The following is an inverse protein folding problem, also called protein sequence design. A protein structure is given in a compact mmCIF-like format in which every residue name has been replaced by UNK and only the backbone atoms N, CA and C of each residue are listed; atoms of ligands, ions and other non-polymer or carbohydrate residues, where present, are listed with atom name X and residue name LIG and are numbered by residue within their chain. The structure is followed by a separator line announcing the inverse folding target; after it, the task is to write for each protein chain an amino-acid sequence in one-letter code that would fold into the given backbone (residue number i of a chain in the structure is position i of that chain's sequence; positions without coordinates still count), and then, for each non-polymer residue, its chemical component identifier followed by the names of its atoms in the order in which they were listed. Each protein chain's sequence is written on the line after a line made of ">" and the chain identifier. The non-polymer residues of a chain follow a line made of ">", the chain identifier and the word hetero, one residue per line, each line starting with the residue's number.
data_IF_953344317392
#
_entry.id   IF_953344317392
#
_cell.length_a   1.000
_cell.length_b   1.000
_cell.length_c   1.000
_cell.angle_alpha   90.00
_cell.angle_beta   90.00
_cell.angle_gamma   90.00
#
_symmetry.space_group_name_H-M   'P 1'
#
loop_
_entity.id
_entity.type
_entity.pdbx_description
1 polymer ?
#
# COMPACT_ATOMS: atom_id res chain seq x y z
N UNK A 1 4.23 -19.29 -6.60
CA UNK A 1 2.79 -20.06 -6.51
C UNK A 1 1.66 -18.52 -6.94
N UNK A 2 0.73 -19.11 -7.78
CA UNK A 2 -0.01 -17.86 -8.31
C UNK A 2 -0.88 -18.25 -8.41
N UNK A 3 -2.31 -17.27 -8.32
CA UNK A 3 -3.56 -17.54 -8.66
C UNK A 3 -4.67 -16.58 -9.09
N UNK A 4 -4.93 -16.48 -10.06
CA UNK A 4 -5.40 -15.39 -11.21
C UNK A 4 -7.00 -15.94 -11.38
N UNK A 5 -8.16 -14.93 -10.89
CA UNK A 5 -9.33 -15.06 -11.09
C UNK A 5 -10.11 -13.86 -11.16
N UNK A 6 -11.71 -13.82 -11.76
CA UNK A 6 -12.12 -13.06 -12.35
C UNK A 6 -13.42 -12.42 -11.79
N UNK A 7 -13.73 -11.07 -11.67
CA UNK A 7 -15.23 -10.61 -10.83
C UNK A 7 -16.11 -11.70 -10.60
N UNK A 8 -16.51 -12.51 -11.97
CA UNK A 8 -17.11 -13.58 -11.65
C UNK A 8 -17.40 -14.65 -11.01
N UNK A 9 -16.30 -14.79 -10.29
CA UNK A 9 -15.90 -15.66 -9.13
C UNK A 9 -15.29 -17.00 -9.87
N UNK A 10 -14.84 -17.04 -11.68
CA UNK A 10 -14.04 -17.94 -12.59
C UNK A 10 -12.51 -17.77 -11.43
N UNK A 11 -11.90 -19.23 -10.97
CA UNK A 11 -10.75 -19.28 -11.13
C UNK A 11 -9.98 -19.64 -12.69
N UNK A 12 -9.29 -18.41 -12.96
CA UNK A 12 -8.75 -18.72 -14.32
C UNK A 12 -7.08 -19.57 -14.31
N UNK A 13 -6.66 -19.51 -13.11
CA UNK A 13 -5.26 -20.09 -13.47
C UNK A 13 -4.99 -20.19 -11.87
N UNK A 14 -4.36 -21.04 -11.60
CA UNK A 14 -4.30 -21.54 -9.78
C UNK A 14 -2.94 -22.91 -9.65
N UNK A 15 -1.67 -22.29 -8.58
CA UNK A 15 -0.59 -23.26 -8.91
C UNK A 15 -1.23 -23.85 -7.83
N UNK A 16 -2.44 -24.00 -7.79
CA UNK A 16 -2.70 -25.21 -6.76
C UNK A 16 -2.40 -25.03 -5.01
N UNK A 17 -1.58 -23.84 -4.52
CA UNK A 17 -1.19 -23.19 -3.27
C UNK A 17 -2.45 -22.30 -2.88
N UNK A 18 -3.62 -22.04 -3.29
CA UNK A 18 -3.87 -20.86 -2.80
C UNK A 18 -4.89 -20.53 -1.39
N UNK A 19 -4.22 -22.26 -0.91
CA UNK A 19 -4.78 -22.06 1.24
C UNK A 19 -3.55 -21.61 1.62
N UNK A 20 -2.42 -21.51 0.79
CA UNK A 20 -1.33 -21.68 1.38
C UNK A 20 -1.06 -19.55 2.38
N UNK A 21 -0.81 -19.76 3.59
CA UNK A 21 -0.80 -18.28 4.00
C UNK A 21 0.85 -17.86 3.72
N UNK A 22 0.55 -16.28 2.91
CA UNK A 22 1.70 -15.55 2.95
C UNK A 22 1.45 -14.21 3.99
N UNK A 23 2.75 -13.82 3.83
CA UNK A 23 2.92 -11.68 4.18
C UNK A 23 2.96 -11.17 3.20
N UNK A 24 1.71 -10.34 2.76
CA UNK A 24 1.62 -9.50 1.66
C UNK A 24 2.77 -8.72 1.50
N UNK A 25 2.87 -8.21 2.75
CA UNK A 25 3.90 -6.97 3.17
C UNK A 25 3.16 -5.88 2.26
N UNK A 26 3.99 -5.12 1.08
CA UNK A 26 3.70 -3.70 1.13
C UNK A 26 2.67 -3.78 0.03
N UNK A 27 2.15 -4.96 -0.35
CA UNK A 27 1.02 -5.27 -1.55
C UNK A 27 -0.63 -5.11 -1.12
N UNK A 28 -0.38 -4.44 0.24
CA UNK A 28 -1.92 -4.51 0.92
C UNK A 28 -2.04 -3.07 1.52
N UNK A 29 -0.83 -2.33 0.88
CA UNK A 29 -1.10 -0.80 1.15
C UNK A 29 -2.53 0.28 1.24
N UNK A 30 -2.96 -0.82 0.17
CA UNK A 30 -4.55 0.36 -0.59
C UNK A 30 -5.51 0.33 1.02
N UNK A 31 -5.95 -1.14 0.94
CA UNK A 31 -6.43 -1.73 2.11
C UNK A 31 -6.30 -0.92 3.74
N UNK A 32 -4.93 -0.92 3.88
CA UNK A 32 -4.17 0.46 4.97
C UNK A 32 -4.50 2.01 5.22
N UNK A 33 -4.65 2.19 4.08
CA UNK A 33 -5.09 3.60 3.78
C UNK A 33 -6.61 3.88 3.47
N UNK A 34 -7.27 2.45 3.47
CA UNK A 34 -9.15 3.16 3.52
C UNK A 34 -9.29 3.98 4.88
N UNK A 35 -8.87 3.44 6.26
CA UNK A 35 -9.44 4.66 7.37
C UNK A 35 -8.77 5.72 7.19
N UNK A 36 -7.92 6.26 6.65
CA UNK A 36 -7.06 7.39 6.11
C UNK A 36 -7.98 7.91 5.20
N UNK A 37 -9.10 7.76 4.48
CA UNK A 37 -9.81 8.42 3.70
C UNK A 37 -11.44 8.28 4.37
N UNK A 38 -11.49 6.99 4.83
CA UNK A 38 -12.48 7.89 5.67
C UNK A 38 -12.38 8.68 7.31
N UNK A 39 -11.29 8.92 7.43
CA UNK A 39 -11.01 9.92 8.67
C UNK A 39 -11.31 11.49 7.89
N UNK A 40 -11.92 11.78 6.90
CA UNK A 40 -11.90 12.84 6.72
C UNK A 40 -10.41 13.61 6.36
N UNK A 41 -9.39 13.14 6.90
CA UNK A 41 -7.94 13.87 6.65
C UNK A 41 -7.56 14.41 5.69
N UNK A 42 -7.90 14.04 4.23
CA UNK A 42 -7.42 14.39 2.59
C UNK A 42 -8.32 15.75 2.83
N UNK A 43 -9.30 16.04 2.95
CA UNK A 43 -10.45 16.66 2.95
C UNK A 43 -9.85 18.31 3.70
N UNK A 44 -9.66 18.37 4.99
CA UNK A 44 -9.03 18.94 6.03
C UNK A 44 -7.70 19.30 6.26
N UNK A 45 -7.03 18.38 5.89
CA UNK A 45 -5.49 18.79 5.54
C UNK A 45 -5.42 19.30 3.54
N UNK A 46 -6.21 19.46 3.16
CA UNK A 46 -6.01 19.81 1.87
C UNK A 46 -5.17 18.73 1.33
N UNK A 47 -5.06 17.86 1.38
CA UNK A 47 -3.95 16.92 0.38
C UNK A 47 -4.01 16.68 -0.98
N UNK A 48 -3.24 16.17 -1.78
CA UNK A 48 -2.80 16.67 -2.99
C UNK A 48 -3.32 14.98 -3.57
N UNK A 49 -3.76 14.61 -4.96
CA UNK A 49 -3.60 12.95 -5.16
C UNK A 49 -2.21 12.86 -5.50
N UNK A 50 -1.41 13.35 -5.07
CA UNK A 50 0.10 12.56 -4.95
C UNK A 50 0.25 12.43 -3.60
N UNK A 51 0.16 12.86 -2.31
CA UNK A 51 -0.07 12.65 -1.13
C UNK A 51 -1.18 11.24 -1.05
N UNK A 52 -2.20 11.36 -1.51
CA UNK A 52 -3.08 10.15 -1.44
C UNK A 52 -2.50 9.14 -2.35
N UNK A 53 -1.97 9.20 -3.26
CA UNK A 53 -0.95 8.07 -3.40
C UNK A 53 0.23 7.69 -2.89
N UNK A 54 0.98 8.26 -2.40
CA UNK A 54 2.07 8.15 -1.65
C UNK A 54 1.22 7.53 -0.19
N UNK A 55 -0.02 7.09 0.09
CA UNK A 55 -0.40 6.40 1.31
C UNK A 55 0.09 5.42 1.30
N UNK A 56 -0.46 4.75 -0.06
CA UNK A 56 0.06 3.61 -0.42
C UNK A 56 1.40 3.17 -1.07
N UNK A 57 2.13 3.91 -1.17
CA UNK A 57 3.02 3.39 -1.40
C UNK A 57 4.74 2.56 -1.22
N UNK A 58 5.77 2.44 -1.85
CA UNK A 58 6.92 1.76 -1.30
C UNK A 58 7.60 2.57 -2.23
N UNK A 59 7.96 3.86 -1.73
CA UNK A 59 8.72 5.05 -2.35
C UNK A 59 10.03 4.85 -2.39
N UNK A 60 10.50 4.78 -3.73
CA UNK A 60 12.51 4.91 -3.41
C UNK A 60 13.06 6.41 -2.82
N UNK A 61 11.98 7.47 -2.06
CA UNK A 61 12.97 8.64 -2.13
C UNK A 61 13.23 9.28 -3.37
N UNK A 62 12.82 9.36 -4.37
CA UNK A 62 13.35 10.08 -5.40
C UNK A 62 12.99 11.92 -5.10
N UNK A 63 13.59 12.77 -5.41
CA UNK A 63 13.33 14.38 -5.04
C UNK A 63 11.66 14.55 -4.76
N UNK A 64 10.87 14.18 -5.77
CA UNK A 64 9.59 14.80 -5.87
C UNK A 64 8.89 13.99 -5.10
N UNK A 65 9.21 12.32 -4.44
CA UNK A 65 8.29 11.88 -3.16
C UNK A 65 8.81 12.88 -1.90
N UNK A 66 10.13 13.21 -2.02
CA UNK A 66 10.52 14.01 -0.45
C UNK A 66 10.15 15.11 -0.79
N UNK A 67 9.32 15.80 -1.80
CA UNK A 67 8.81 16.79 -1.82
C UNK A 67 7.35 17.22 -1.52
N UNK A 68 6.94 16.29 -1.91
CA UNK A 68 5.30 15.88 -1.26
C UNK A 68 5.10 15.70 0.06
N UNK A 69 5.96 14.62 0.73
CA UNK A 69 5.67 14.07 1.83
C UNK A 69 6.29 15.18 3.17
N UNK A 70 6.72 15.99 2.39
CA UNK A 70 7.65 17.78 2.95
C UNK A 70 6.70 18.75 3.42
N UNK A 71 5.58 18.54 2.52
CA UNK A 71 4.77 19.22 2.13
C UNK A 71 3.14 18.38 2.98
N UNK A 72 3.27 17.55 2.70
CA UNK A 72 2.31 16.75 4.24
C UNK A 72 2.41 17.12 5.10
N UNK A 73 3.67 16.83 5.42
CA UNK A 73 4.45 17.04 6.90
C UNK A 73 3.86 18.70 7.49
N UNK A 74 3.96 19.77 6.81
CA UNK A 74 3.47 20.90 7.02
C UNK A 74 2.14 21.39 7.13
N UNK A 75 1.44 20.72 6.11
CA UNK A 75 -0.20 21.05 6.00
C UNK A 75 -0.75 20.19 7.06
N UNK A 76 -0.13 19.17 7.87
CA UNK A 76 -0.75 18.60 9.22
C UNK A 76 -0.27 18.55 10.34
N UNK A 77 0.81 19.59 10.22
CA UNK A 77 1.75 20.57 11.26
C UNK A 77 2.49 18.70 12.17
N UNK A 78 2.53 18.01 11.62
CA UNK A 78 3.04 16.50 11.70
C UNK A 78 4.58 16.81 11.71
N UNK A 79 5.17 16.53 12.66
CA UNK A 79 6.72 16.36 12.68
C UNK A 79 7.39 14.80 12.33
N UNK A 80 8.84 14.84 11.42
CA UNK A 80 9.37 13.67 11.21
C UNK A 80 9.63 12.61 12.14
N UNK A 81 9.90 12.99 13.63
CA UNK A 81 10.52 12.27 14.78
C UNK A 81 8.52 11.76 14.93
N UNK A 82 7.34 11.94 14.45
CA UNK A 82 6.10 11.05 15.06
C UNK A 82 6.34 9.90 13.77
N UNK A 83 6.83 9.55 12.92
CA UNK A 83 7.07 8.56 11.87
C UNK A 83 7.65 7.36 12.90
N UNK A 84 7.18 6.03 12.78
CA UNK A 84 7.48 5.45 13.64
C UNK A 84 9.00 3.74 12.28
N UNK A 85 7.99 4.82 11.02
CA UNK A 85 8.60 3.42 10.70
C UNK A 85 10.30 3.16 10.38
N UNK A 86 11.18 4.25 11.11
CA UNK A 86 12.57 3.53 10.93
C UNK A 86 13.20 4.34 9.86
N UNK A 87 14.40 4.60 9.86
CA UNK A 87 15.17 5.62 9.04
C UNK A 87 15.98 4.50 7.85
N UNK A 88 15.87 4.89 6.57
CA UNK A 88 16.95 4.20 5.81
C UNK A 88 17.29 4.55 4.57
N UNK A 89 18.42 4.79 4.10
CA UNK A 89 18.98 5.64 2.96
C UNK A 89 17.98 5.36 1.76
N UNK A 90 17.91 6.32 0.98
CA UNK A 90 16.80 6.40 0.02
C UNK A 90 17.10 4.73 -0.84
N UNK A 91 15.94 4.33 -1.54
CA UNK A 91 16.21 3.53 -2.46
C UNK A 91 16.93 3.76 -3.81
N UNK A 92 16.06 4.85 -4.10
CA UNK A 92 17.36 5.30 -5.54
C UNK A 92 18.54 5.70 -5.26
N UNK A 93 19.39 5.35 -6.22
CA UNK A 93 20.72 5.03 -6.25
C UNK A 93 21.16 6.65 -6.12
N UNK A 94 20.51 7.33 -7.27
CA UNK A 94 20.96 9.00 -7.28
C UNK A 94 20.54 9.34 -6.51
N UNK A 95 18.96 9.26 -5.68
CA UNK A 95 18.80 10.12 -4.58
C UNK A 95 19.62 10.02 -3.44
N UNK A 96 19.97 8.59 -3.08
CA UNK A 96 21.13 7.82 -1.87
C UNK A 96 22.25 9.07 -2.29
N UNK A 97 23.49 9.08 -3.54
CA UNK A 97 24.41 9.47 -3.61
C UNK A 97 24.61 11.06 -3.12
N UNK A 98 23.26 11.73 -3.86
CA UNK A 98 22.71 12.98 -3.92
C UNK A 98 22.77 13.66 -2.23
N UNK A 99 22.24 12.50 -1.52
CA UNK A 99 21.76 13.07 -0.08
C UNK A 99 23.10 12.95 0.54
N UNK A 100 24.22 11.54 0.46
CA UNK A 100 25.38 11.55 0.62
C UNK A 100 26.42 12.12 0.42
N UNK A 101 26.82 13.04 -0.78
CA UNK A 101 27.31 13.96 -1.53
C UNK A 101 27.16 15.43 -0.81
N UNK A 102 25.63 15.71 -0.36
CA UNK A 102 25.59 17.13 0.61
C UNK A 102 25.57 16.98 1.72
N UNK A 103 26.44 15.97 2.40
CA UNK A 103 26.86 15.72 3.62
C UNK A 103 25.36 15.65 4.94
N UNK A 104 24.34 15.38 3.98
CA UNK A 104 22.80 15.27 4.85
C UNK A 104 22.80 13.76 5.30
N UNK A 105 22.46 13.17 6.59
CA UNK A 105 21.85 12.16 6.86
C UNK A 105 20.40 11.65 7.15
N UNK A 106 19.68 10.75 6.33
CA UNK A 106 19.00 9.78 6.04
C UNK A 106 18.08 9.85 7.17
N UNK A 107 16.62 10.36 6.83
CA UNK A 107 15.83 11.13 8.02
C UNK A 107 14.34 9.95 8.00
N UNK A 108 13.20 9.97 8.81
CA UNK A 108 12.12 8.99 8.67
C UNK A 108 11.64 9.23 7.26
N UNK A 109 11.08 10.56 6.67
CA UNK A 109 10.43 10.91 5.47
C UNK A 109 11.61 9.97 4.32
N UNK A 110 12.85 9.15 4.15
CA UNK A 110 13.34 8.60 3.16
C UNK A 110 12.87 7.05 3.48
N UNK A 111 12.18 6.89 4.63
CA UNK A 111 12.01 5.27 4.47
C UNK A 111 10.75 5.27 3.51
N UNK A 112 10.42 4.22 2.82
CA UNK A 112 9.70 3.52 2.03
C UNK A 112 7.93 3.71 2.38
N UNK A 113 7.79 3.50 3.66
CA UNK A 113 6.53 3.24 4.03
C UNK A 113 6.19 5.00 4.72
N UNK A 114 7.16 6.04 4.74
CA UNK A 114 6.61 6.82 5.28
C UNK A 114 5.76 7.73 4.93
N UNK A 115 4.70 7.71 3.32
CA UNK A 115 4.00 8.01 3.38
C UNK A 115 2.47 6.85 4.07
N UNK A 116 2.50 5.89 4.13
CA UNK A 116 2.00 4.97 4.92
C UNK A 116 1.70 5.86 5.94
N UNK A 117 3.00 5.92 6.74
CA UNK A 117 2.86 6.56 8.57
C UNK A 117 2.26 7.76 8.48
N UNK A 118 2.42 8.75 7.13
CA UNK A 118 1.99 9.72 7.29
C UNK A 118 0.04 10.10 7.35
N UNK A 119 -0.27 8.77 6.72
CA UNK A 119 -2.05 8.70 6.49
C UNK A 119 -2.24 8.22 7.62
N UNK A 120 -2.02 7.22 8.37
CA UNK A 120 -2.40 6.80 9.58
C UNK A 120 -2.18 7.59 10.79
N UNK A 121 -0.76 8.76 10.76
CA UNK A 121 -0.79 10.16 11.45
C UNK A 121 -1.83 10.76 11.40
N UNK A 122 -2.12 10.98 10.04
CA UNK A 122 -3.19 12.23 9.63
C UNK A 122 -4.42 11.61 10.00
N UNK A 123 -5.08 10.33 10.33
CA UNK A 123 -6.02 9.78 10.42
C UNK A 123 -6.30 9.97 11.93
N UNK A 124 -4.84 9.41 12.39
CA UNK A 124 -5.09 9.52 14.14
C UNK A 124 -5.66 10.77 14.70
N UNK A 125 -4.53 11.94 13.52
CA UNK A 125 -4.77 13.24 14.66
C UNK A 125 -6.65 13.46 14.39
N UNK A 126 -7.23 13.35 13.21
CA UNK A 126 -8.72 13.86 13.37
C UNK A 126 -9.53 12.81 14.05
N UNK A 127 -9.10 12.02 14.14
CA UNK A 127 -9.97 11.32 14.92
C UNK A 127 -9.37 11.34 16.64
N UNK A 128 -8.51 12.27 16.83
CA UNK A 128 -8.17 12.39 18.00
C UNK A 128 -7.52 11.41 19.29
N UNK A 129 -6.95 10.21 18.17
CA UNK A 129 -6.30 9.07 18.20
C UNK A 129 -4.79 9.87 19.21
N UNK A 130 -3.80 8.63 19.99
CA UNK A 130 -2.63 8.60 20.71
C UNK A 130 -1.63 8.68 19.30
N UNK A 131 -0.95 9.96 18.99
CA UNK A 131 -0.04 9.77 17.90
C UNK A 131 1.24 8.99 18.34
N UNK A 132 1.58 8.41 19.69
CA UNK A 132 2.73 8.19 19.57
C UNK A 132 2.99 6.56 19.18
N UNK A 133 1.58 5.53 19.91
CA UNK A 133 1.65 4.44 19.67
C UNK A 133 0.78 3.72 18.41
N UNK A 134 0.54 4.80 17.26
CA UNK A 134 -0.20 4.59 16.45
C UNK A 134 -0.15 3.25 15.63
N UNK A 135 0.97 2.26 15.52
CA UNK A 135 1.67 1.29 15.33
C UNK A 135 1.31 0.20 16.38
N UNK A 136 0.69 0.04 17.71
CA UNK A 136 0.25 -0.82 18.48
C UNK A 136 -0.65 -1.53 18.06
N UNK A 137 -0.28 -2.85 18.30
CA UNK A 137 -1.79 -3.96 17.56
C UNK A 137 -3.07 -3.23 17.76
N UNK A 138 -3.06 -2.82 19.41
CA UNK A 138 -4.10 -2.47 20.08
C UNK A 138 -5.03 -1.62 19.99
N UNK A 139 -4.06 -0.79 19.18
CA UNK A 139 -4.40 1.24 18.79
C UNK A 139 -5.38 0.89 17.64
N UNK A 140 -6.51 2.44 18.49
CA UNK A 140 -8.24 2.06 17.46
C UNK A 140 -7.58 2.20 15.98
N UNK A 141 -6.91 3.27 15.66
CA UNK A 141 -6.31 2.72 13.83
C UNK A 141 -6.33 1.50 13.17
N UNK A 142 -5.33 0.73 14.72
CA UNK A 142 -4.88 -0.52 13.40
C UNK A 142 -5.89 -1.42 14.04
N UNK A 143 -7.34 -1.38 14.70
CA UNK A 143 -8.47 -2.06 14.66
C UNK A 143 -9.23 -1.82 13.79
N UNK A 144 -9.34 -0.20 13.31
CA UNK A 144 -10.00 -0.05 11.76
C UNK A 144 -9.26 -0.77 10.93
N UNK A 145 -7.94 -0.52 10.15
CA UNK A 145 -7.40 -1.47 9.47
C UNK A 145 -7.69 -3.24 9.36
N UNK A 146 -7.69 -3.51 10.56
CA UNK A 146 -7.92 -4.96 10.79
C UNK A 146 -9.11 -5.12 9.85
N UNK A 147 -10.07 -4.56 11.11
CA UNK A 147 -11.32 -4.65 10.40
C UNK A 147 -11.36 -4.19 8.75
N UNK A 148 -11.68 -3.48 8.29
CA UNK A 148 -10.91 -3.26 7.04
C UNK A 148 -10.51 -4.42 5.89
N UNK A 149 -9.61 -5.02 6.39
CA UNK A 149 -9.10 -6.38 6.34
C UNK A 149 -10.01 -7.77 5.99
N UNK A 150 -10.15 -7.62 7.20
CA UNK A 150 -11.75 -8.63 7.40
C UNK A 150 -12.67 -8.87 6.31
N UNK A 151 -13.28 -7.26 5.94
CA UNK A 151 -14.33 -7.18 5.24
C UNK A 151 -13.95 -7.28 3.65
N UNK A 152 -12.99 -6.80 3.25
CA UNK A 152 -12.43 -7.33 2.21
C UNK A 152 -11.46 -8.94 1.83
N UNK A 153 -11.47 -9.25 2.46
CA UNK A 153 -10.84 -11.01 2.49
C UNK A 153 -12.26 -11.80 2.62
N UNK A 154 -13.43 -11.28 3.00
CA UNK A 154 -14.77 -11.74 3.65
C UNK A 154 -14.79 -12.76 4.96
N UNK A 155 -13.50 -12.28 5.42
CA UNK A 155 -13.30 -13.42 6.48
C UNK A 155 -12.87 -12.96 7.64
N UNK A 156 -13.09 -13.22 9.11
CA UNK A 156 -12.29 -12.09 9.96
C UNK A 156 -10.90 -12.59 10.33
N UNK A 157 -10.24 -11.46 10.60
CA UNK A 157 -8.67 -11.56 10.38
C UNK A 157 -8.30 -11.12 11.82
N UNK A 158 -7.71 -12.48 12.94
CA UNK A 158 -7.45 -12.53 14.40
C UNK A 158 -6.12 -11.70 14.29
N UNK A 159 -6.23 -10.79 15.74
CA UNK A 159 -5.26 -10.65 15.63
C UNK A 159 -3.62 -11.38 16.23
N UNK A 160 -3.93 -12.57 16.34
CA UNK A 160 -2.70 -13.34 16.29
C UNK A 160 -2.07 -13.95 15.23
N UNK A 161 -2.76 -13.58 14.09
CA UNK A 161 -2.41 -13.59 12.74
C UNK A 161 -1.36 -13.01 12.03
N UNK A 162 -1.20 -11.75 13.34
CA UNK A 162 -0.18 -10.66 12.90
C UNK A 162 1.65 -10.94 12.76
N UNK A 163 1.85 -10.17 12.08
CA UNK A 163 3.56 -9.96 12.08
C UNK A 163 3.55 -8.89 12.69
N UNK A 164 5.12 -8.18 12.48
CA UNK A 164 5.62 -6.73 12.63
C UNK A 164 6.48 -6.71 11.27
N UNK A 165 6.10 -5.52 10.43
CA UNK A 165 6.75 -5.46 9.32
C UNK A 165 8.03 -4.48 9.26
N UNK A 166 9.02 -4.09 8.31
CA UNK A 166 10.00 -3.85 8.59
C UNK A 166 9.89 -2.56 9.00
N UNK A 167 8.56 -1.28 8.32
CA UNK A 167 8.61 -0.59 9.30
C UNK A 167 7.71 -0.14 10.47
N UNK A 168 7.98 -1.19 11.50
CA UNK A 168 6.88 -1.63 12.68
C UNK A 168 5.25 -1.24 12.32
N UNK A 169 4.95 -1.33 11.47
CA UNK A 169 3.65 -1.15 11.53
C UNK A 169 2.88 -2.70 11.53
N UNK A 170 2.42 -3.41 12.12
CA UNK A 170 1.09 -4.36 12.42
C UNK A 170 1.43 -4.82 10.82
N UNK A 171 1.36 -6.42 10.27
CA UNK A 171 1.35 -7.12 9.05
C UNK A 171 0.17 -8.61 9.29
N UNK A 172 -0.44 -8.83 8.59
CA UNK A 172 -1.33 -9.97 8.77
C UNK A 172 -0.91 -10.66 7.81
N UNK A 173 -1.10 -12.58 8.44
CA UNK A 173 -0.95 -13.32 6.60
C UNK A 173 -2.58 -13.49 6.40
N UNK A 174 -2.67 -14.32 5.16
CA UNK A 174 -3.66 -14.16 4.12
C UNK A 174 -3.56 -15.40 3.30
N UNK A 175 -3.99 -16.55 3.82
CA UNK A 175 -4.27 -17.55 2.60
C UNK A 175 -4.24 -16.55 0.91
N UNK A 176 -3.60 -17.23 0.18
CA UNK A 176 -3.63 -16.48 -1.20
C UNK A 176 -4.90 -16.26 -2.03
N UNK A 177 -5.79 -16.83 -1.93
CA UNK A 177 -7.55 -17.19 -2.63
C UNK A 177 -7.56 -15.79 -1.54
N UNK A 178 -7.37 -15.49 -0.28
CA UNK A 178 -8.08 -14.18 0.44
C UNK A 178 -7.69 -13.07 -0.49
N UNK A 179 -6.54 -13.13 -0.35
CA UNK A 179 -5.80 -11.88 -1.10
C UNK A 179 -6.57 -11.61 -2.69
N UNK A 180 -6.93 -12.87 -3.07
CA UNK A 180 -8.00 -13.34 -4.53
C UNK A 180 -9.33 -11.62 -3.91
N UNK A 181 -9.79 -12.76 -3.32
CA UNK A 181 -11.11 -12.05 -2.92
C UNK A 181 -10.98 -10.02 -2.26
N UNK A 182 -10.23 -10.20 -1.82
CA UNK A 182 -9.79 -8.92 -1.52
C UNK A 182 -9.76 -8.06 -3.02
N UNK A 183 -9.06 -8.38 -3.29
CA UNK A 183 -8.79 -8.14 -4.87
C UNK A 183 -10.24 -7.68 -5.60
N UNK A 184 -11.02 -9.13 -5.89
CA UNK A 184 -12.13 -9.26 -6.14
C UNK A 184 -12.79 -7.73 -5.46
N UNK A 185 -12.69 -7.80 -4.68
CA UNK A 185 -14.01 -6.60 -3.53
C UNK A 185 -13.46 -5.11 -3.84
N UNK A 186 -11.97 -5.06 -4.48
CA UNK A 186 -11.32 -3.88 -4.91
C UNK A 186 -12.42 -3.12 -6.01
N UNK A 187 -12.22 -4.06 -7.31
CA UNK A 187 -13.45 -4.17 -8.45
C UNK A 187 -14.82 -4.53 -8.77
N UNK A 188 -15.27 -4.52 -7.92
CA UNK A 188 -16.53 -4.85 -7.11
C UNK A 188 -17.08 -3.67 -6.00
N UNK A 189 -15.73 -3.10 -6.22
CA UNK A 189 -16.01 -1.41 -5.70
C UNK A 189 -16.19 -0.30 -6.33
N UNK A 190 -15.18 -0.26 -7.37
CA UNK A 190 -15.20 0.52 -8.54
C UNK A 190 -16.87 0.31 -8.95
N UNK A 191 -17.41 -1.05 -9.20
CA UNK A 191 -19.09 -0.75 -9.82
C UNK A 191 -20.16 -0.56 -8.60
N UNK A 192 -19.76 0.06 -7.87
CA UNK A 192 -21.20 0.11 -6.44
C UNK A 192 -21.51 -0.96 -5.84
N UNK A 193 -21.05 -2.70 -6.69
CA UNK A 193 -21.40 -3.45 -5.98
C UNK A 193 -20.85 -4.06 -4.46
N UNK A 194 -19.87 -3.27 -3.79
CA UNK A 194 -19.61 -3.60 -2.22
C UNK A 194 -19.13 -1.82 -1.83
N UNK A 195 -19.16 -1.99 -0.47
CA UNK A 195 -19.47 -0.80 0.08
C UNK A 195 -18.28 -0.01 0.51
N UNK A 196 -17.46 -0.08 -0.75
CA UNK A 196 -16.17 0.68 -0.72
C UNK A 196 -15.65 1.51 -1.96
N UNK A 197 -16.90 2.19 -2.27
CA UNK A 197 -17.39 3.13 -3.71
C UNK A 197 -16.08 4.17 -3.38
N UNK A 198 -16.17 5.22 -2.28
CA UNK A 198 -15.81 6.44 -2.24
C UNK A 198 -14.23 6.18 -2.21
N UNK A 199 -14.06 5.37 -1.26
CA UNK A 199 -12.71 5.40 -0.78
C UNK A 199 -11.59 4.39 -2.12
N UNK A 200 -12.12 3.25 -2.07
CA UNK A 200 -11.57 2.68 -3.47
C UNK A 200 -11.48 3.37 -4.94
N UNK A 201 -12.25 4.17 -5.44
CA UNK A 201 -12.12 4.98 -6.13
C UNK A 201 -11.29 6.48 -6.09
N UNK A 202 -11.16 6.85 -4.78
CA UNK A 202 -10.34 7.79 -4.64
C UNK A 202 -8.89 6.92 -4.59
N UNK A 203 -8.60 6.30 -4.20
CA UNK A 203 -7.45 5.34 -3.63
C UNK A 203 -6.86 5.63 -4.76
N UNK A 204 -7.63 4.47 -5.97
CA UNK A 204 -7.25 3.74 -7.39
C UNK A 204 -6.88 5.08 -8.52
N UNK A 205 -7.88 6.12 -8.56
CA UNK A 205 -8.06 7.24 -9.32
C UNK A 205 -6.59 8.11 -8.85
N UNK A 206 -6.13 8.01 -7.71
CA UNK A 206 -5.03 9.11 -7.30
C UNK A 206 -3.76 7.85 -7.68
N UNK A 207 -3.91 6.88 -7.49
CA UNK A 207 -2.66 6.22 -7.74
C UNK A 207 -2.13 5.62 -9.27
N UNK A 208 -3.42 5.60 -10.10
CA UNK A 208 -3.21 5.42 -11.81
C UNK A 208 -2.76 7.05 -12.36
N UNK A 209 -3.29 7.97 -11.65
CA UNK A 209 -3.18 9.45 -12.10
C UNK A 209 -1.64 9.59 -12.08
N UNK A 210 -1.35 9.17 -10.81
CA UNK A 210 0.53 8.98 -10.18
C UNK A 210 1.07 8.19 -10.26
N UNK A 211 1.43 6.96 -10.93
CA UNK A 211 1.70 5.76 -10.53
C UNK A 211 3.42 6.18 -10.23
N UNK A 212 4.08 7.05 -10.66
CA UNK A 212 6.02 7.05 -9.79
C UNK A 212 5.49 7.38 -8.48
N UNK A 213 4.09 7.55 -7.81
CA UNK A 213 4.29 7.70 -6.82
C UNK A 213 4.41 6.80 -5.55
N UNK A 214 3.71 5.62 -6.39
CA UNK A 214 3.80 4.34 -5.96
C UNK A 214 5.26 3.72 -5.52
N UNK A 215 6.02 3.46 -6.29
CA UNK A 215 7.47 3.15 -6.12
C UNK A 215 8.87 3.70 -6.58
N UNK A 216 8.15 4.49 -8.06
CA UNK A 216 9.49 5.23 -8.14
C UNK A 216 9.23 5.29 -9.63
N UNK A 217 10.26 6.02 -10.55
CA UNK A 217 10.36 6.41 -11.83
C UNK A 217 11.01 4.63 -12.39
N UNK A 218 11.78 4.12 -12.06
CA UNK A 218 11.80 2.49 -12.44
C UNK A 218 11.23 1.73 -11.98
N UNK A 219 10.35 1.77 -10.82
CA UNK A 219 9.94 0.63 -10.39
C UNK A 219 8.87 -0.29 -11.35
N UNK A 220 8.43 -1.47 -10.52
CA UNK A 220 7.64 -2.41 -11.87
C UNK A 220 6.64 -2.08 -11.94
N UNK A 221 6.05 -1.76 -10.66
CA UNK A 221 4.46 -1.58 -10.30
C UNK A 221 3.83 -0.31 -11.08
N UNK A 222 4.86 0.87 -10.71
CA UNK A 222 4.61 2.00 -11.65
C UNK A 222 4.88 1.97 -13.35
N UNK A 223 5.41 1.49 -13.59
CA UNK A 223 6.13 0.84 -15.31
C UNK A 223 4.84 0.68 -15.50
N UNK A 224 4.55 -0.47 -14.61
CA UNK A 224 3.05 -1.49 -15.33
C UNK A 224 1.76 -0.87 -15.43
N UNK A 225 1.67 0.00 -14.52
CA UNK A 225 0.38 0.81 -14.54
C UNK A 225 0.68 1.65 -16.07
N UNK A 226 1.85 2.80 -16.11
CA UNK A 226 1.77 3.36 -16.83
C UNK A 226 1.71 2.71 -18.15
N UNK A 227 2.26 1.84 -18.80
CA UNK A 227 2.31 0.89 -19.72
C UNK A 227 0.51 0.51 -20.20
N UNK A 228 -0.55 -0.04 -18.88
CA UNK A 228 -1.41 0.02 -19.13
C UNK A 228 -2.49 1.02 -18.96
N UNK A 229 -2.29 2.17 -19.16
CA UNK A 229 -2.58 3.56 -18.55
C UNK A 229 -4.05 3.62 -18.54
N UNK A 230 -4.28 2.80 -16.99
CA UNK A 230 -5.22 3.39 -16.20
C UNK A 230 -6.00 2.13 -15.78
N UNK A 231 -5.66 0.72 -16.77
CA UNK A 231 -6.37 -0.57 -16.92
C UNK A 231 -6.12 -1.15 -16.01
N UNK A 232 -4.53 -1.18 -15.31
CA UNK A 232 -4.43 -2.32 -14.57
C UNK A 232 -3.92 -1.11 -12.98
N UNK A 233 -4.51 -1.58 -11.96
CA UNK A 233 -4.03 -1.27 -10.66
C UNK A 233 -3.00 -2.58 -10.17
N UNK A 234 -2.00 -2.11 -9.62
CA UNK A 234 -0.97 -3.51 -9.25
C UNK A 234 0.03 -2.94 -7.70
N UNK A 235 0.40 -3.54 -6.53
CA UNK A 235 1.40 -3.59 -6.33
C UNK A 235 2.32 -4.16 -5.67
N UNK A 236 3.37 -4.49 -5.56
CA UNK A 236 4.76 -4.83 -5.18
C UNK A 236 4.69 -5.30 -3.43
N UNK A 237 4.57 -6.25 -2.89
CA UNK A 237 5.13 -6.07 -1.90
C UNK A 237 6.97 -6.88 -1.77
N UNK A 238 7.64 -6.85 -0.68
CA UNK A 238 9.05 -7.62 -0.44
C UNK A 238 8.92 -9.04 -0.40
N UNK A 239 10.12 -9.90 -0.56
CA UNK A 239 10.17 -11.23 -0.72
C UNK A 239 8.98 -11.94 -2.09
N UNK A 240 9.44 -10.94 -3.03
CA UNK A 240 8.83 -11.11 -4.26
C UNK A 240 6.53 -11.51 -4.43
N UNK A 241 6.18 -10.55 -3.37
CA UNK A 241 4.71 -10.73 -3.11
C UNK A 241 4.48 -9.45 -4.58
N UNK A 242 3.21 -9.68 -5.40
CA UNK A 242 2.60 -8.85 -6.46
C UNK A 242 1.34 -8.92 -6.21
N UNK A 243 0.45 -8.09 -6.03
CA UNK A 243 -0.82 -7.79 -6.57
C UNK A 243 -1.52 -7.00 -7.84
N UNK A 244 -2.16 -7.39 -8.48
CA UNK A 244 -2.89 -6.98 -9.78
C UNK A 244 -4.41 -6.91 -9.24
N UNK A 245 -4.64 -6.34 -10.23
CA UNK A 245 -6.68 -6.01 -10.82
C UNK A 245 -6.23 -5.27 -11.91
N UNK A 246 -6.75 -5.83 -13.43
CA UNK A 246 -6.90 -5.56 -14.50
C UNK A 246 -8.99 -4.81 -13.89
N UNK A 247 -8.67 -3.91 -14.47
CA UNK A 247 -10.44 -2.98 -13.66
C UNK A 247 -10.99 -3.11 -15.31
N UNK A 248 -10.97 -3.61 -16.70
CA UNK A 248 -12.13 -3.55 -18.19
C UNK A 248 -11.92 -4.90 -17.84
N UNK A 249 -11.38 -5.89 -17.38
CA UNK A 249 -11.45 -7.02 -17.80
C UNK A 249 -11.93 -7.95 -16.27
N UNK A 250 -12.25 -7.14 -15.40
CA UNK A 250 -12.13 -7.99 -13.80
C UNK A 250 -12.00 -9.02 -13.79
N UNK A 251 -10.35 -8.88 -14.14
CA UNK A 251 -9.01 -10.21 -13.65
C UNK A 251 -8.56 -9.78 -12.12
N UNK A 252 -7.70 -10.39 -11.42
CA UNK A 252 -7.30 -10.35 -10.43
C UNK A 252 -6.09 -11.38 -10.66
N UNK A 253 -4.97 -10.95 -9.75
CA UNK A 253 -4.18 -11.89 -9.53
C UNK A 253 -3.06 -12.01 -8.44
N UNK A 254 -2.70 -12.62 -7.72
CA UNK A 254 -1.31 -12.83 -6.41
C UNK A 254 -0.67 -13.68 -6.85
N UNK A 255 0.53 -13.38 -7.22
CA UNK A 255 1.59 -13.99 -7.03
C UNK A 255 2.61 -14.08 -5.99
N UNK A 256 3.08 -15.05 -5.69
CA UNK A 256 4.54 -15.07 -4.23
C UNK A 256 5.66 -15.86 -5.08
N UNK A 257 6.48 -15.34 -5.50
CA UNK A 257 7.89 -15.87 -5.42
C UNK A 257 8.34 -16.59 -4.37
N UNK A 258 8.30 -18.14 -4.41
CA UNK A 258 9.14 -18.81 -3.38
C UNK A 258 10.46 -18.62 -2.83
N UNK A 259 11.16 -18.05 -3.31
CA UNK A 259 12.44 -18.09 -2.83
C UNK A 259 12.69 -16.04 -1.96
N UNK A 260 11.49 -15.65 -2.32
CA UNK A 260 11.34 -14.54 -2.09
C UNK A 260 12.16 -13.13 -2.93
N UNK A 261 12.48 -13.58 -4.05
CA UNK A 261 13.28 -12.83 -4.91
C UNK A 261 12.19 -12.32 -6.20
N UNK A 262 12.21 -11.30 -6.02
CA UNK A 262 12.03 -10.03 -7.31
C UNK A 262 12.10 -10.47 -8.39
N UNK A 263 13.07 -11.09 -9.04
CA UNK A 263 13.95 -11.30 -10.44
C UNK A 263 12.47 -11.61 -11.27
N UNK A 264 12.01 -12.71 -10.81
CA UNK A 264 11.08 -13.55 -11.11
C UNK A 264 9.67 -12.95 -11.79
N UNK A 265 9.12 -11.54 -11.24
CA UNK A 265 7.94 -11.00 -11.04
C UNK A 265 8.25 -10.37 -12.84
N UNK A 266 8.87 -9.33 -13.32
CA UNK A 266 8.78 -9.51 -14.56
C UNK A 266 8.16 -10.22 -15.67
N UNK A 267 8.98 -11.40 -15.38
CA UNK A 267 8.48 -12.67 -16.44
C UNK A 267 7.62 -13.25 -16.21
N UNK A 268 6.86 -13.63 -14.90
CA UNK A 268 5.85 -14.16 -14.22
C UNK A 268 3.73 -12.82 -14.69
N UNK A 269 4.35 -12.01 -15.01
CA UNK A 269 3.55 -10.95 -15.02
C UNK A 269 3.27 -10.30 -16.72
#
# INVERSE_FOLDING_TARGET
>A
KCFIGSINGETIYSTKNENDFIYPRSAIKIFQAIPFVRSNAIRFHNLNPKQIALSCSSHCAEKFHIKELNDWLIKTKLKKTHLKCGIHNPLDKISSQNLYLSGSKPNQIHNNCSGKHLAMLSSCKINNYDLRNYVDLNHPHQEEIRKVFSEFVESKIFKAQHGIDGCSAPQYSFKIKDLGTALKNILNSLDAKFNYKTEVSLLINSILKNPNYIGGTKNLDSNLMKIAKGDIFCKGGAEGVFLFAHIKLGIFGVFKVMDGNERALPSAI
#
